data_IF_092987289689
#
_entry.id   IF_092987289689
#
_cell.length_a   1.000
_cell.length_b   1.000
_cell.length_c   1.000
_cell.angle_alpha   90.00
_cell.angle_beta   90.00
_cell.angle_gamma   90.00
#
_symmetry.space_group_name_H-M   'P 1'
#
loop_
_entity.id
_entity.type
_entity.pdbx_description
1 polymer ?
#
# COMPACT_ATOMS: atom_id res chain seq x y z
N UNK A 1 -62.93 33.02 14.26
CA UNK A 1 -62.71 33.18 12.67
C UNK A 1 -61.94 33.27 11.65
N UNK A 2 -62.19 31.76 10.96
CA UNK A 2 -61.24 30.86 10.45
C UNK A 2 -61.02 31.86 9.02
N UNK A 3 -59.45 31.84 8.70
CA UNK A 3 -58.75 33.11 8.23
C UNK A 3 -58.04 31.54 6.88
N UNK A 4 -59.04 31.55 5.72
CA UNK A 4 -58.48 30.45 5.05
C UNK A 4 -57.28 31.27 3.69
N UNK A 5 -56.42 31.13 3.58
CA UNK A 5 -55.24 31.30 2.81
C UNK A 5 -55.19 30.45 1.81
N UNK A 6 -55.55 30.95 0.39
CA UNK A 6 -55.55 30.26 -0.50
C UNK A 6 -54.29 31.16 -1.35
N UNK A 7 -53.54 29.27 -1.05
CA UNK A 7 -52.22 30.04 -2.59
C UNK A 7 -52.54 29.25 -4.35
N UNK A 8 -52.22 30.17 -5.08
CA UNK A 8 -52.06 30.05 -6.14
C UNK A 8 -50.91 29.21 -7.29
N UNK A 9 -51.23 28.14 -6.22
CA UNK A 9 -50.20 26.94 -6.79
C UNK A 9 -50.62 25.26 -6.87
N UNK A 10 -52.28 25.13 -6.71
CA UNK A 10 -53.11 24.36 -6.32
C UNK A 10 -52.96 22.93 -5.59
N UNK A 11 -51.95 23.29 -4.09
CA UNK A 11 -52.62 22.75 -3.01
C UNK A 11 -52.73 23.31 -2.08
N UNK A 12 -53.97 23.00 -1.45
CA UNK A 12 -54.50 23.45 -0.31
C UNK A 12 -54.06 23.08 0.94
N UNK A 13 -53.05 24.23 1.68
CA UNK A 13 -52.78 23.97 3.37
C UNK A 13 -54.02 24.54 4.22
N UNK A 14 -54.41 23.98 4.55
CA UNK A 14 -55.81 23.97 6.02
C UNK A 14 -54.85 24.23 7.17
N UNK A 15 -54.80 25.55 7.47
CA UNK A 15 -54.19 25.79 8.82
C UNK A 15 -55.42 25.71 10.23
N UNK A 16 -55.55 25.18 11.21
CA UNK A 16 -56.41 24.55 11.56
C UNK A 16 -55.88 25.40 13.23
N UNK A 17 -56.38 26.21 13.98
CA UNK A 17 -56.44 26.93 15.19
C UNK A 17 -55.36 25.52 16.10
N UNK A 18 -54.55 25.19 16.54
CA UNK A 18 -54.28 24.15 17.69
C UNK A 18 -53.81 23.08 17.20
N UNK A 19 -53.61 22.41 15.89
CA UNK A 19 -53.31 21.25 15.37
C UNK A 19 -51.93 21.78 14.58
N UNK A 20 -50.77 21.49 14.88
CA UNK A 20 -49.46 21.33 13.88
C UNK A 20 -49.50 20.12 13.03
N UNK A 21 -50.27 20.52 12.16
CA UNK A 21 -50.14 19.83 10.30
C UNK A 21 -48.37 19.69 10.19
N UNK A 22 -47.37 19.01 11.03
CA UNK A 22 -46.01 18.60 10.05
C UNK A 22 -46.60 18.08 8.30
N UNK A 23 -46.67 19.04 8.05
CA UNK A 23 -46.34 18.87 5.90
C UNK A 23 -44.85 18.71 5.80
N UNK A 24 -44.32 17.69 5.74
CA UNK A 24 -43.36 17.13 5.44
C UNK A 24 -42.03 18.35 4.08
N UNK A 25 -42.37 19.12 3.92
CA UNK A 25 -41.85 19.86 3.06
C UNK A 25 -41.47 21.14 3.13
N UNK A 26 -42.24 21.65 4.58
CA UNK A 26 -42.13 23.46 4.96
C UNK A 26 -42.05 23.62 6.27
N UNK A 27 -41.40 24.83 6.65
CA UNK A 27 -40.87 25.27 8.30
C UNK A 27 -42.17 26.52 8.20
N UNK A 28 -42.88 26.17 9.36
CA UNK A 28 -43.58 27.67 9.44
C UNK A 28 -42.84 28.02 10.87
N UNK A 29 -42.75 29.76 10.63
CA UNK A 29 -42.31 30.46 11.72
C UNK A 29 -43.10 31.70 11.91
N UNK A 30 -43.80 31.94 12.98
CA UNK A 30 -44.26 33.35 13.07
C UNK A 30 -43.86 34.41 13.64
N UNK A 31 -43.28 35.63 13.04
CA UNK A 31 -43.34 36.52 12.88
C UNK A 31 -44.02 37.37 13.35
N UNK A 32 -44.19 38.66 13.85
CA UNK A 32 -44.54 39.61 14.23
C UNK A 32 -45.97 40.51 13.39
N UNK A 33 -45.78 40.09 12.06
CA UNK A 33 -46.71 40.70 10.78
C UNK A 33 -47.13 39.56 10.11
N UNK A 34 -46.54 38.15 9.98
CA UNK A 34 -47.61 37.40 9.01
C UNK A 34 -46.58 36.09 9.25
N UNK A 35 -47.12 34.68 8.83
CA UNK A 35 -46.92 33.79 8.52
C UNK A 35 -45.95 33.29 7.48
N UNK A 36 -44.74 33.22 7.47
CA UNK A 36 -43.91 33.05 6.68
C UNK A 36 -42.96 31.53 6.25
N UNK A 37 -43.88 30.85 5.32
CA UNK A 37 -43.79 29.73 4.79
C UNK A 37 -42.50 29.52 3.76
N UNK A 38 -41.43 29.15 4.41
CA UNK A 38 -40.05 28.66 3.51
C UNK A 38 -39.95 26.88 3.18
N UNK A 39 -39.98 26.47 2.15
CA UNK A 39 -39.79 25.78 1.37
C UNK A 39 -38.64 24.89 2.13
N UNK A 40 -38.48 24.09 2.47
CA UNK A 40 -37.43 22.89 2.73
C UNK A 40 -36.65 22.78 1.87
N UNK A 41 -35.08 23.27 2.23
CA UNK A 41 -34.01 23.11 0.65
C UNK A 41 -34.05 21.84 0.57
N UNK A 42 -34.54 20.92 -0.20
CA UNK A 42 -34.17 19.73 -0.74
C UNK A 42 -33.36 19.61 -1.38
N UNK A 43 -32.86 20.81 -2.72
CA UNK A 43 -31.60 20.59 -3.00
C UNK A 43 -30.20 20.74 -2.41
N UNK A 44 -29.95 21.04 -1.12
CA UNK A 44 -28.76 20.85 -0.19
C UNK A 44 -28.83 19.37 0.16
N UNK A 45 -29.76 19.22 0.57
CA UNK A 45 -29.84 17.32 0.92
C UNK A 45 -29.63 16.91 0.12
N UNK A 46 -30.01 16.76 -1.26
CA UNK A 46 -30.16 15.78 -2.47
C UNK A 46 -28.36 16.27 -2.58
N UNK A 47 -27.86 17.20 -2.77
CA UNK A 47 -26.64 17.84 -2.96
C UNK A 47 -25.32 16.72 -1.84
N UNK A 48 -25.98 17.09 -0.67
CA UNK A 48 -24.97 16.47 0.36
C UNK A 48 -24.71 14.93 0.20
N UNK A 49 -25.96 14.01 -0.16
CA UNK A 49 -26.24 12.82 -0.72
C UNK A 49 -25.63 12.69 -1.88
N UNK A 50 -25.74 12.85 -2.79
CA UNK A 50 -24.63 12.73 -3.99
C UNK A 50 -23.12 13.12 -4.06
N UNK A 51 -22.70 13.94 -2.97
CA UNK A 51 -21.60 14.00 -2.72
C UNK A 51 -20.94 12.83 -1.99
N UNK A 52 -21.70 12.41 -0.71
CA UNK A 52 -21.15 11.28 0.00
C UNK A 52 -21.40 9.70 -0.69
N UNK A 53 -22.34 9.68 -1.10
CA UNK A 53 -22.45 8.67 -2.43
C UNK A 53 -21.20 8.67 -3.49
N UNK A 54 -20.61 9.58 -4.18
CA UNK A 54 -19.56 10.18 -4.98
C UNK A 54 -18.17 9.69 -4.21
N UNK A 55 -18.39 10.36 -3.16
CA UNK A 55 -17.11 9.96 -2.12
C UNK A 55 -16.57 8.41 -1.96
N UNK A 56 -17.85 7.97 -1.65
CA UNK A 56 -17.63 6.50 -0.97
C UNK A 56 -17.15 5.91 -2.50
N UNK A 57 -18.03 5.97 -3.29
CA UNK A 57 -17.61 5.52 -4.51
C UNK A 57 -15.66 5.24 -4.93
N UNK A 58 -15.82 6.75 -5.09
CA UNK A 58 -14.46 7.21 -5.28
C UNK A 58 -13.26 6.09 -3.80
N UNK A 59 -13.90 6.21 -2.86
CA UNK A 59 -13.17 5.09 -1.92
C UNK A 59 -12.76 3.68 -2.38
N UNK A 60 -14.06 3.01 -2.44
CA UNK A 60 -14.24 1.54 -3.21
C UNK A 60 -13.34 1.37 -4.08
N UNK A 61 -13.41 2.42 -5.30
CA UNK A 61 -12.57 2.18 -6.43
C UNK A 61 -11.70 2.52 -6.47
N UNK A 62 -10.77 3.64 -5.32
CA UNK A 62 -9.27 3.93 -5.40
C UNK A 62 -8.51 2.85 -4.17
N UNK A 63 -9.18 1.81 -3.19
CA UNK A 63 -8.99 1.65 -2.56
C UNK A 63 -8.77 -0.30 -3.37
N UNK A 64 -9.14 -0.40 -4.88
CA UNK A 64 -8.78 -1.91 -5.51
C UNK A 64 -8.08 -0.98 -6.95
N UNK A 65 -7.91 0.08 -7.26
CA UNK A 65 -7.49 0.52 -8.61
C UNK A 65 -6.15 0.65 -8.55
N UNK A 66 -5.05 -0.79 -8.72
CA UNK A 66 -3.72 -0.49 -8.56
C UNK A 66 -2.88 0.51 -9.45
N UNK A 67 -2.42 1.05 -9.07
CA UNK A 67 -1.40 2.00 -9.51
C UNK A 67 0.06 1.63 -9.75
N UNK A 68 0.06 1.54 -11.09
CA UNK A 68 1.78 1.39 -11.51
C UNK A 68 2.16 2.59 -11.15
N UNK A 69 3.77 2.66 -10.55
CA UNK A 69 4.36 3.54 -10.52
C UNK A 69 5.89 3.25 -11.17
N UNK A 70 6.53 4.06 -11.66
CA UNK A 70 8.16 3.04 -11.93
C UNK A 70 8.85 4.58 -11.83
N UNK A 71 9.91 3.72 -11.47
CA UNK A 71 11.11 4.69 -10.45
C UNK A 71 12.23 4.10 -11.62
N UNK A 72 12.95 5.38 -12.08
CA UNK A 72 14.41 4.91 -12.84
C UNK A 72 15.52 5.03 -11.56
N UNK A 73 15.85 4.08 -11.64
CA UNK A 73 17.11 4.24 -10.55
C UNK A 73 18.64 4.53 -11.77
N UNK A 74 18.81 5.38 -11.59
CA UNK A 74 19.99 5.85 -12.19
C UNK A 74 21.66 5.89 -11.36
N UNK A 75 22.33 5.30 -11.56
CA UNK A 75 23.85 4.54 -10.46
C UNK A 75 25.16 5.06 -11.94
N UNK A 76 26.25 5.50 -11.43
CA UNK A 76 27.64 5.05 -12.17
C UNK A 76 28.20 3.92 -11.87
N UNK A 77 27.47 2.73 -11.04
CA UNK A 77 27.65 1.59 -10.64
C UNK A 77 26.46 0.70 -11.62
N UNK A 78 25.50 1.53 -12.12
CA UNK A 78 24.98 0.35 -13.36
C UNK A 78 25.42 0.47 -14.72
N UNK A 79 26.24 -0.99 -15.00
CA UNK A 79 26.79 -0.39 -16.13
C UNK A 79 25.92 -0.34 -17.50
N UNK A 80 25.96 -0.52 -19.13
CA UNK A 80 24.92 -0.24 -20.00
C UNK A 80 24.33 -1.51 -20.46
N UNK A 81 25.22 -2.48 -19.69
CA UNK A 81 24.61 -4.27 -19.71
C UNK A 81 23.77 -4.39 -18.51
N UNK A 82 23.57 -3.76 -17.61
CA UNK A 82 22.18 -3.70 -16.68
C UNK A 82 21.22 -2.26 -17.22
N UNK A 83 21.35 -1.97 -17.65
CA UNK A 83 20.10 -0.66 -18.34
C UNK A 83 19.04 -1.45 -18.60
N UNK A 84 17.84 -1.45 -18.30
CA UNK A 84 16.90 -2.13 -18.99
C UNK A 84 16.35 -2.86 -17.59
N UNK A 85 17.34 -3.52 -17.56
CA UNK A 85 16.72 -4.43 -16.03
C UNK A 85 16.09 -3.73 -15.40
N UNK A 86 14.48 -4.56 -15.33
CA UNK A 86 13.81 -4.33 -14.94
C UNK A 86 13.24 -5.07 -13.84
N UNK A 87 12.52 -4.74 -12.61
CA UNK A 87 12.23 -5.07 -10.93
C UNK A 87 10.66 -5.21 -11.00
N UNK A 88 9.84 -5.82 -11.09
CA UNK A 88 8.51 -5.25 -10.19
C UNK A 88 8.45 -5.65 -9.19
N UNK A 89 7.78 -4.78 -7.98
CA UNK A 89 8.02 -4.88 -6.78
C UNK A 89 6.48 -4.84 -6.21
N UNK A 90 6.33 -5.86 -5.25
CA UNK A 90 5.38 -5.93 -5.09
C UNK A 90 5.13 -5.90 -3.58
N UNK A 91 4.46 -5.35 -2.49
CA UNK A 91 4.82 -5.31 -1.03
C UNK A 91 3.54 -5.14 -0.63
N UNK A 92 3.25 -5.54 1.04
CA UNK A 92 2.17 -5.78 1.81
C UNK A 92 0.99 -5.91 1.19
N UNK A 93 0.48 -7.45 0.42
CA UNK A 93 -0.50 -7.53 0.14
C UNK A 93 -1.60 -8.05 1.10
N UNK A 94 -1.25 -8.32 2.15
CA UNK A 94 -2.30 -9.05 3.23
C UNK A 94 -3.24 -9.58 2.60
N UNK A 95 -2.78 -10.46 1.52
CA UNK A 95 -4.10 -11.79 1.52
C UNK A 95 -5.05 -10.71 0.82
N UNK A 96 -5.07 -9.50 0.09
CA UNK A 96 -5.69 -8.60 -0.83
C UNK A 96 -6.09 -9.20 -2.10
N UNK A 97 -7.23 -9.20 -2.36
CA UNK A 97 -7.69 -9.79 -4.09
C UNK A 97 -7.64 -9.10 -4.94
N UNK A 98 -7.37 -8.50 -6.12
CA UNK A 98 -7.28 -7.83 -7.04
C UNK A 98 -7.21 -8.85 -8.48
N UNK A 99 -8.96 -9.08 -8.58
CA UNK A 99 -10.10 -9.82 -9.39
C UNK A 99 -9.59 -10.85 -9.25
N UNK A 100 -10.51 -11.97 -10.11
CA UNK A 100 -10.56 -13.40 -9.74
C UNK A 100 -9.20 -14.43 -9.49
N UNK A 101 -8.66 -14.50 -8.85
CA UNK A 101 -7.22 -15.35 -9.00
C UNK A 101 -6.01 -14.25 -9.57
N UNK A 102 -6.06 -13.25 -8.50
CA UNK A 102 -5.35 -11.89 -8.98
C UNK A 102 -5.22 -11.96 -10.22
N UNK A 103 -5.88 -12.01 -11.01
CA UNK A 103 -5.58 -11.91 -12.64
C UNK A 103 -5.49 -9.93 -12.73
N UNK A 104 -5.93 -9.17 -11.78
CA UNK A 104 -5.41 -7.76 -12.40
C UNK A 104 -4.45 -7.06 -11.81
N UNK A 105 -3.66 -7.77 -10.73
CA UNK A 105 -2.77 -7.72 -10.29
C UNK A 105 -0.98 -8.23 -11.10
N UNK A 106 -1.53 -9.60 -11.19
CA UNK A 106 -0.61 -10.48 -12.34
C UNK A 106 -0.50 -9.51 -13.64
N UNK A 107 -1.62 -9.03 -14.54
CA UNK A 107 -1.90 -8.84 -15.83
C UNK A 107 -1.07 -7.63 -15.74
N UNK A 108 -1.12 -6.60 -14.35
CA UNK A 108 -0.51 -5.77 -14.52
C UNK A 108 1.86 -6.03 -14.67
N UNK A 109 1.68 -7.05 -13.45
CA UNK A 109 2.90 -6.99 -14.06
C UNK A 109 3.53 -7.61 -15.05
N UNK A 110 2.50 -8.83 -16.09
CA UNK A 110 3.12 -9.10 -17.10
C UNK A 110 3.55 -7.94 -18.32
N UNK A 111 2.50 -7.07 -18.08
CA UNK A 111 3.16 -5.81 -19.06
C UNK A 111 3.74 -5.16 -18.83
N UNK A 112 4.66 -5.23 -17.58
CA UNK A 112 6.07 -4.37 -17.26
C UNK A 112 6.99 -5.50 -17.72
N UNK A 113 6.71 -6.76 -18.30
CA UNK A 113 7.84 -6.93 -18.65
C UNK A 113 9.02 -7.75 -17.47
N UNK A 114 9.00 -7.64 -15.98
CA UNK A 114 9.76 -7.75 -15.08
C UNK A 114 10.93 -8.74 -15.67
N UNK A 115 12.18 -8.79 -15.01
CA UNK A 115 13.00 -9.79 -15.24
C UNK A 115 13.07 -10.21 -14.09
N UNK A 116 12.89 -9.91 -12.93
CA UNK A 116 12.41 -10.87 -11.50
C UNK A 116 11.52 -9.78 -10.59
N UNK A 117 10.83 -10.55 -9.61
CA UNK A 117 9.42 -9.65 -9.51
C UNK A 117 10.02 -10.13 -7.86
N UNK A 118 10.41 -8.59 -7.14
CA UNK A 118 9.99 -8.69 -5.57
C UNK A 118 9.22 -8.46 -4.34
N UNK A 119 8.84 -9.34 -3.40
CA UNK A 119 8.16 -9.38 -2.47
C UNK A 119 8.54 -8.67 -1.41
N UNK A 120 8.36 -7.86 -0.81
CA UNK A 120 9.09 -7.41 0.42
C UNK A 120 8.09 -7.73 1.95
N UNK A 121 7.92 -8.53 2.13
CA UNK A 121 7.13 -8.52 3.12
C UNK A 121 5.96 -8.53 3.25
N UNK A 122 4.51 -9.17 4.38
CA UNK A 122 3.60 -8.50 4.75
C UNK A 122 2.58 -9.31 3.03
N UNK A 123 2.85 -10.65 2.92
CA UNK A 123 2.03 -11.18 1.78
C UNK A 123 0.77 -11.39 2.29
N UNK A 124 0.54 -12.23 3.89
CA UNK A 124 -0.35 -12.70 4.54
C UNK A 124 -0.85 -11.30 5.82
N UNK A 125 -2.30 -11.41 6.18
CA UNK A 125 -2.34 -10.38 7.12
C UNK A 125 -2.66 -11.52 8.05
N UNK A 126 -1.75 -11.51 9.17
CA UNK A 126 -1.79 -12.07 10.69
C UNK A 126 -3.41 -12.02 11.44
N UNK A 127 -4.12 -11.33 11.27
CA UNK A 127 -5.31 -10.96 11.58
C UNK A 127 -6.21 -11.98 11.21
N UNK A 128 -5.99 -12.25 9.57
CA UNK A 128 -6.88 -12.53 8.59
C UNK A 128 -6.56 -14.01 7.67
N UNK A 129 -5.59 -14.62 8.32
CA UNK A 129 -4.64 -15.73 7.76
C UNK A 129 -5.27 -16.72 6.59
N UNK A 130 -4.77 -16.24 4.95
CA UNK A 130 -5.27 -17.07 4.17
C UNK A 130 -4.06 -17.72 2.81
N UNK A 131 -3.69 -18.45 3.56
CA UNK A 131 -2.24 -18.90 2.89
C UNK A 131 -2.82 -19.47 1.43
N UNK A 132 -3.67 -19.94 1.39
CA UNK A 132 -4.16 -20.14 -0.03
C UNK A 132 -4.33 -19.33 -1.10
N UNK A 133 -5.01 -18.19 -0.76
CA UNK A 133 -5.03 -17.19 -1.33
C UNK A 133 -3.29 -16.16 -1.47
N UNK A 134 -2.46 -16.08 -0.38
CA UNK A 134 -1.50 -15.85 -0.95
C UNK A 134 -0.98 -16.19 -2.14
N UNK A 135 -1.01 -18.19 -1.95
CA UNK A 135 -0.13 -18.95 -3.14
C UNK A 135 -0.75 -18.36 -4.13
N UNK A 136 -1.99 -18.46 -4.13
CA UNK A 136 -2.14 -18.23 -5.46
C UNK A 136 -1.89 -16.79 -6.62
N UNK A 137 -1.08 -16.19 -5.83
CA UNK A 137 -0.96 -14.80 -6.15
C UNK A 137 0.95 -15.60 -6.57
N UNK A 138 1.04 -16.48 -5.59
CA UNK A 138 2.81 -16.63 -6.23
C UNK A 138 3.14 -17.50 -6.88
N UNK A 139 1.66 -18.26 -7.03
CA UNK A 139 2.49 -19.15 -8.05
C UNK A 139 1.93 -18.90 -9.68
N UNK A 140 1.37 -17.87 -9.60
CA UNK A 140 0.22 -16.88 -10.88
C UNK A 140 1.85 -15.99 -11.30
N UNK A 141 2.44 -15.07 -10.16
CA UNK A 141 3.50 -14.71 -10.21
C UNK A 141 4.66 -14.88 -11.23
N UNK A 142 5.39 -16.60 -10.25
CA UNK A 142 6.37 -17.13 -10.76
C UNK A 142 6.46 -17.48 -12.20
N UNK A 143 4.95 -17.49 -12.53
CA UNK A 143 4.69 -18.16 -14.56
C UNK A 143 5.24 -16.94 -15.13
N UNK A 144 5.28 -15.51 -14.67
CA UNK A 144 5.74 -14.35 -15.36
C UNK A 144 7.15 -14.31 -15.13
N UNK A 145 7.49 -14.00 -14.09
CA UNK A 145 9.45 -13.90 -13.80
C UNK A 145 9.45 -14.86 -12.70
N UNK A 146 10.96 -15.39 -12.39
CA UNK A 146 12.14 -15.53 -10.87
C UNK A 146 11.13 -14.12 -9.59
N UNK A 147 10.37 -15.07 -8.96
CA UNK A 147 9.97 -14.43 -7.38
C UNK A 147 11.02 -14.68 -6.55
N UNK A 148 11.25 -13.21 -5.69
CA UNK A 148 11.73 -13.11 -4.84
C UNK A 148 11.71 -12.47 -3.45
N UNK A 149 11.64 -13.35 -1.97
CA UNK A 149 10.34 -13.07 -1.08
C UNK A 149 11.44 -13.02 -0.22
N UNK A 150 11.14 -11.31 0.87
CA UNK A 150 11.61 -11.76 2.41
C UNK A 150 9.99 -11.79 2.95
N UNK A 151 10.79 -12.05 4.44
CA UNK A 151 9.36 -11.81 4.98
C UNK A 151 8.98 -10.65 5.94
N UNK A 152 7.83 -10.21 6.12
CA UNK A 152 7.18 -9.21 7.03
C UNK A 152 7.10 -9.55 8.58
N UNK A 153 6.41 -8.36 9.47
CA UNK A 153 6.12 -8.74 10.59
C UNK A 153 4.50 -9.44 11.19
N UNK A 154 4.09 -9.44 9.88
CA UNK A 154 2.62 -10.34 9.56
C UNK A 154 2.99 -11.77 9.71
N UNK A 155 4.42 -12.27 9.06
CA UNK A 155 4.95 -13.36 8.56
C UNK A 155 5.38 -14.01 9.91
N UNK A 156 5.50 -13.14 11.42
CA UNK A 156 6.37 -13.65 12.12
C UNK A 156 5.03 -13.51 13.59
N UNK A 157 3.91 -13.51 12.86
CA UNK A 157 2.80 -13.22 14.25
C UNK A 157 1.75 -13.97 13.55
N UNK A 158 2.14 -15.07 12.78
CA UNK A 158 1.16 -16.08 12.32
C UNK A 158 2.07 -17.89 13.38
N UNK A 159 0.71 -18.20 14.00
CA UNK A 159 1.61 -19.78 14.06
C UNK A 159 1.95 -20.89 13.10
N UNK A 160 1.22 -20.77 11.77
CA UNK A 160 1.48 -21.52 10.48
C UNK A 160 2.66 -20.77 9.50
N UNK A 161 3.57 -20.59 10.18
CA UNK A 161 4.63 -19.34 9.42
C UNK A 161 5.47 -20.63 8.61
N UNK A 162 5.81 -21.69 9.33
CA UNK A 162 6.51 -23.41 8.68
C UNK A 162 6.04 -23.72 7.65
N UNK A 163 4.61 -23.82 7.74
CA UNK A 163 3.76 -24.03 6.52
C UNK A 163 3.46 -22.97 5.16
N UNK A 164 3.57 -21.96 5.64
CA UNK A 164 3.72 -20.75 4.61
C UNK A 164 4.77 -20.87 3.60
N UNK A 165 5.82 -20.99 4.44
CA UNK A 165 7.30 -20.93 4.36
C UNK A 165 7.98 -22.20 3.10
N UNK A 166 7.09 -23.44 3.52
CA UNK A 166 6.98 -24.10 2.70
C UNK A 166 6.62 -24.43 1.45
N UNK A 167 5.26 -23.94 1.92
CA UNK A 167 4.52 -23.68 0.60
C UNK A 167 4.88 -22.53 -0.66
N UNK A 168 5.36 -21.45 -0.03
CA UNK A 168 6.19 -20.07 -0.56
C UNK A 168 7.49 -21.12 -1.53
N UNK A 169 8.06 -22.03 -1.21
CA UNK A 169 8.98 -22.55 -1.86
C UNK A 169 8.55 -23.83 -2.98
N UNK A 170 7.05 -24.12 -2.77
CA UNK A 170 6.84 -25.26 -3.42
C UNK A 170 6.26 -24.27 -4.79
N UNK A 171 5.66 -22.88 -4.47
CA UNK A 171 4.58 -22.20 -5.23
C UNK A 171 5.78 -21.92 -6.51
N UNK A 172 7.09 -21.82 -5.92
CA UNK A 172 8.09 -21.01 -6.65
C UNK A 172 9.07 -19.70 -6.36
N UNK A 173 8.78 -18.98 -5.36
CA UNK A 173 9.46 -18.08 -4.48
C UNK A 173 10.89 -18.34 -3.65
N UNK A 174 11.63 -18.00 -4.28
CA UNK A 174 12.91 -17.73 -3.71
C UNK A 174 12.81 -16.77 -2.00
N UNK A 175 12.95 -17.53 -1.09
CA UNK A 175 13.11 -16.91 0.24
C UNK A 175 14.57 -16.73 0.93
N UNK A 176 14.32 -15.00 0.39
CA UNK A 176 15.94 -14.28 0.53
C UNK A 176 16.21 -13.77 1.57
N UNK A 177 15.14 -14.61 3.25
CA UNK A 177 15.42 -14.06 4.40
C UNK A 177 17.27 -14.25 4.76
N UNK A 178 17.92 -13.66 4.97
CA UNK A 178 19.55 -13.90 5.63
C UNK A 178 20.42 -14.64 4.15
N UNK A 179 19.70 -14.59 3.12
CA UNK A 179 20.34 -15.00 1.73
C UNK A 179 20.73 -14.30 0.77
N UNK A 180 21.54 -14.52 -0.40
CA UNK A 180 22.17 -13.65 -1.37
C UNK A 180 21.68 -14.81 -2.43
N UNK A 181 21.48 -14.24 -3.45
CA UNK A 181 21.53 -14.72 -4.73
C UNK A 181 22.16 -14.07 -5.89
N UNK A 182 22.95 -14.15 -6.99
CA UNK A 182 23.67 -13.32 -7.95
C UNK A 182 22.72 -13.52 -9.32
N UNK A 183 22.16 -12.60 -9.68
CA UNK A 183 21.68 -12.46 -11.03
C UNK A 183 22.77 -11.87 -11.66
N UNK A 184 22.97 -13.14 -13.24
CA UNK A 184 23.14 -12.46 -13.97
C UNK A 184 22.10 -11.97 -15.05
N UNK A 185 22.48 -10.90 -15.99
CA UNK A 185 22.08 -10.21 -16.99
C UNK A 185 23.09 -9.43 -17.61
N UNK A 186 22.83 -10.28 -19.18
CA UNK A 186 24.00 -9.57 -19.95
C UNK A 186 25.79 -9.32 -19.84
N UNK A 187 25.81 -10.72 -19.05
CA UNK A 187 27.08 -10.47 -19.03
C UNK A 187 27.77 -10.19 -17.71
N UNK A 188 27.11 -9.16 -17.00
CA UNK A 188 27.00 -8.39 -15.42
C UNK A 188 25.84 -9.06 -14.50
N UNK A 189 26.40 -8.78 -12.94
CA UNK A 189 26.12 -9.68 -11.82
C UNK A 189 25.02 -8.68 -11.39
N UNK A 190 24.38 -8.80 -10.49
CA UNK A 190 23.23 -7.95 -9.73
C UNK A 190 23.78 -8.88 -8.13
N UNK A 191 23.87 -8.57 -7.11
CA UNK A 191 23.98 -9.30 -6.17
C UNK A 191 22.18 -8.73 -5.29
N UNK A 192 21.71 -9.76 -5.45
CA UNK A 192 20.59 -9.76 -4.45
C UNK A 192 20.61 -9.96 -3.06
N UNK A 193 19.95 -9.59 -1.98
CA UNK A 193 20.22 -9.61 -0.96
C UNK A 193 18.54 -9.65 -0.64
N UNK A 194 18.56 -10.34 0.40
CA UNK A 194 17.23 -10.22 1.18
C UNK A 194 17.94 -10.47 3.04
N UNK A 195 16.59 -9.79 3.85
CA UNK A 195 17.44 -9.97 5.20
C UNK A 195 15.70 -10.18 5.49
N UNK A 196 15.31 -10.86 6.94
CA UNK A 196 14.48 -11.41 7.70
C UNK A 196 13.96 -9.70 8.22
N UNK A 197 12.14 -9.95 8.35
CA UNK A 197 11.68 -8.77 9.31
C UNK A 197 12.65 -9.14 10.89
N UNK A 198 13.13 -8.04 11.45
CA UNK A 198 13.44 -8.30 12.88
C UNK A 198 12.63 -8.72 13.72
N UNK A 199 11.12 -8.73 13.73
CA UNK A 199 9.74 -9.19 14.54
C UNK A 199 10.08 -10.51 14.21
N UNK A 200 10.87 -11.47 13.66
CA UNK A 200 11.33 -12.67 14.00
C UNK A 200 12.88 -13.29 15.26
N UNK A 201 13.27 -11.82 15.66
CA UNK A 201 13.95 -12.19 16.60
C UNK A 201 13.68 -12.42 18.02
N UNK A 202 13.77 -13.89 18.85
CA UNK A 202 13.94 -13.76 19.98
C UNK A 202 14.24 -12.70 21.01
N UNK A 203 12.86 -12.17 21.90
CA UNK A 203 13.28 -11.50 22.77
C UNK A 203 14.15 -11.42 23.94
N UNK A 204 15.03 -12.97 23.86
CA UNK A 204 15.69 -13.01 25.26
C UNK A 204 16.93 -12.63 24.51
N UNK A 205 17.38 -12.40 22.97
CA UNK A 205 18.13 -12.07 22.19
C UNK A 205 18.59 -10.59 21.91
N UNK A 206 17.67 -10.05 21.94
CA UNK A 206 16.78 -8.94 22.05
C UNK A 206 17.97 -7.63 21.37
N UNK A 207 19.13 -7.30 20.79
CA UNK A 207 20.33 -6.50 20.28
C UNK A 207 19.18 -5.05 19.48
N UNK A 208 18.07 -4.84 19.52
CA UNK A 208 17.33 -3.87 18.96
C UNK A 208 17.23 -4.22 17.14
N UNK A 209 15.93 -3.73 16.64
CA UNK A 209 15.44 -3.95 15.24
C UNK A 209 16.96 -3.22 14.20
N UNK A 210 17.31 -2.74 14.24
CA UNK A 210 18.20 -1.70 13.70
C UNK A 210 19.81 -2.56 13.79
N UNK A 211 20.26 -3.42 14.64
CA UNK A 211 21.07 -4.16 15.19
C UNK A 211 21.04 -5.49 14.31
N UNK A 212 20.02 -6.02 14.67
CA UNK A 212 19.80 -7.37 13.94
C UNK A 212 19.65 -7.53 12.69
N UNK A 213 19.12 -6.15 12.15
CA UNK A 213 19.37 -6.34 10.79
C UNK A 213 20.57 -5.71 9.74
N UNK A 214 21.52 -4.65 11.00
CA UNK A 214 23.07 -4.64 10.50
C UNK A 214 23.59 -6.29 10.49
N UNK A 215 23.16 -7.07 11.52
CA UNK A 215 23.72 -8.25 11.85
C UNK A 215 23.53 -9.17 10.55
N UNK A 216 22.41 -8.88 10.39
CA UNK A 216 22.35 -9.88 8.72
C UNK A 216 23.00 -9.71 7.91
N UNK A 217 22.82 -8.60 7.47
CA UNK A 217 23.61 -7.66 6.02
C UNK A 217 25.32 -7.91 6.37
N UNK A 218 25.46 -7.68 7.98
CA UNK A 218 26.61 -8.25 8.02
C UNK A 218 27.52 -9.89 7.54
N UNK A 219 26.21 -10.53 7.82
CA UNK A 219 26.62 -11.69 7.78
C UNK A 219 26.64 -12.39 6.02
N UNK A 220 25.99 -11.55 5.29
CA UNK A 220 26.06 -11.95 3.82
C UNK A 220 27.18 -11.31 3.06
N UNK A 221 27.73 -12.27 3.01
CA UNK A 221 29.49 -12.25 1.54
C UNK A 221 29.06 -12.03 0.38
N UNK A 222 29.45 -10.66 -0.38
CA UNK A 222 28.97 -10.41 -1.18
C UNK A 222 30.27 -9.70 -1.88
N UNK A 223 30.10 -10.09 -3.07
CA UNK A 223 31.52 -9.10 -4.30
C UNK A 223 30.35 -7.62 -4.41
N UNK A 224 31.84 -6.69 -3.73
CA UNK A 224 31.82 -4.99 -3.43
C UNK A 224 31.67 -4.26 -4.28
N UNK A 225 32.32 -5.05 -5.69
CA UNK A 225 32.18 -3.93 -7.01
C UNK A 225 30.69 -4.57 -7.78
N UNK A 226 30.12 -5.45 -7.84
CA UNK A 226 28.78 -5.72 -8.50
C UNK A 226 27.68 -4.94 -7.57
N UNK A 227 26.78 -4.41 -8.75
CA UNK A 227 25.25 -3.95 -8.08
C UNK A 227 24.80 -4.47 -7.14
N UNK A 228 24.70 -3.72 -6.07
CA UNK A 228 23.86 -4.59 -4.70
C UNK A 228 22.35 -4.05 -5.00
N UNK A 229 21.51 -5.03 -4.36
CA UNK A 229 20.11 -4.49 -4.31
C UNK A 229 19.76 -5.49 -3.23
N UNK A 230 19.13 -4.66 -1.98
CA UNK A 230 18.49 -5.47 -1.02
C UNK A 230 16.92 -5.44 -0.74
N UNK A 231 16.55 -6.65 -0.15
CA UNK A 231 15.01 -6.63 -0.21
C UNK A 231 15.05 -6.29 1.42
N UNK A 232 13.56 -5.66 1.46
CA UNK A 232 13.52 -5.71 3.55
C UNK A 232 12.40 -5.08 3.84
N UNK A 233 11.78 -5.16 4.57
CA UNK A 233 9.96 -5.15 5.28
C UNK A 233 10.01 -3.41 5.64
N UNK A 234 11.48 -2.94 6.02
CA UNK A 234 11.62 -2.33 7.28
C UNK A 234 12.07 -0.96 6.89
N UNK A 235 11.30 0.18 6.14
CA UNK A 235 11.97 1.37 5.02
C UNK A 235 12.49 2.58 6.44
N UNK A 236 11.60 2.36 7.63
CA UNK A 236 12.72 2.99 8.99
C UNK A 236 14.11 2.91 9.46
N UNK A 237 14.78 1.41 8.79
CA UNK A 237 16.35 1.43 9.48
C UNK A 237 16.90 1.91 7.77
N UNK A 238 16.72 2.72 7.24
CA UNK A 238 17.01 3.03 5.92
C UNK A 238 18.66 3.96 6.39
N UNK A 239 18.96 4.31 7.33
CA UNK A 239 20.29 4.36 8.01
C UNK A 239 20.97 3.22 7.92
N UNK A 240 20.39 2.09 8.43
CA UNK A 240 21.41 0.77 8.52
C UNK A 240 21.76 0.54 7.06
N UNK A 241 21.01 0.53 6.25
CA UNK A 241 21.21 0.50 5.04
C UNK A 241 22.28 0.93 4.29
N UNK A 242 21.98 2.48 4.46
CA UNK A 242 22.92 3.63 4.10
C UNK A 242 24.36 3.17 4.92
N UNK A 243 24.39 3.04 5.87
CA UNK A 243 26.01 2.46 6.99
C UNK A 243 26.45 0.95 6.00
N UNK A 244 25.50 0.27 5.43
CA UNK A 244 26.44 -1.17 4.88
C UNK A 244 26.62 -0.78 3.38
N UNK A 245 26.50 0.70 3.38
CA UNK A 245 27.10 0.90 1.48
C UNK A 245 26.12 -0.07 0.81
N UNK A 246 24.89 -0.20 0.67
CA UNK A 246 24.21 -1.14 -0.40
C UNK A 246 23.60 -0.11 -1.75
N UNK A 247 23.49 -0.65 -2.83
CA UNK A 247 23.12 0.39 -3.70
C UNK A 247 21.81 1.05 -3.80
N UNK A 248 20.97 -0.22 -4.04
CA UNK A 248 19.45 -0.23 -4.05
C UNK A 248 18.84 -0.75 -3.23
N UNK A 249 17.60 -0.82 -2.47
CA UNK A 249 17.05 -0.78 -1.15
C UNK A 249 15.30 -1.01 -1.67
N UNK A 250 14.72 -2.18 -1.94
CA UNK A 250 13.13 -1.99 -1.97
C UNK A 250 12.51 -2.64 -0.33
N UNK A 251 11.98 -1.47 -0.03
CA UNK A 251 10.87 -1.40 0.68
C UNK A 251 9.52 -1.37 1.26
N UNK A 252 8.88 -2.03 1.98
CA UNK A 252 7.43 -1.89 2.60
C UNK A 252 6.68 -1.45 3.39
N UNK A 253 6.12 -1.92 4.48
CA UNK A 253 5.96 -1.71 5.87
C UNK A 253 4.70 -0.27 6.01
N UNK A 254 5.31 0.89 5.12
CA UNK A 254 4.62 2.29 5.73
C UNK A 254 3.15 2.10 5.31
N UNK A 255 3.02 1.47 4.30
CA UNK A 255 1.37 1.55 3.72
C UNK A 255 1.15 3.36 2.78
N UNK A 256 2.30 3.50 2.71
CA UNK A 256 1.87 5.12 2.55
C UNK A 256 1.78 5.85 3.26
N UNK A 257 1.78 5.31 4.75
CA UNK A 257 0.91 6.55 5.70
C UNK A 257 -0.37 6.28 5.96
N UNK A 258 -0.72 4.88 5.32
CA UNK A 258 -2.48 4.58 5.19
C UNK A 258 -3.28 5.70 4.59
N UNK A 259 -3.42 7.14 5.12
CA UNK A 259 -3.60 8.15 4.53
C UNK A 259 -3.30 9.07 4.05
N UNK A 260 -3.38 9.51 2.71
CA UNK A 260 -2.42 10.60 2.23
C UNK A 260 -3.21 11.92 1.91
N UNK A 261 -2.42 13.15 2.49
CA UNK A 261 -2.97 14.40 2.55
C UNK A 261 -2.62 15.03 1.18
N UNK A 262 -3.00 15.64 0.36
CA UNK A 262 -1.92 16.05 -0.97
C UNK A 262 -1.09 17.11 -0.50
N UNK A 263 0.24 16.91 -1.15
CA UNK A 263 1.12 17.79 -0.38
C UNK A 263 2.00 17.64 0.67
N UNK A 264 1.02 16.95 1.74
CA UNK A 264 1.81 16.63 3.26
C UNK A 264 2.48 15.58 2.90
N UNK A 265 1.79 14.13 2.31
CA UNK A 265 2.38 13.22 2.43
C UNK A 265 1.30 11.62 3.04
N UNK A 266 2.04 10.77 3.50
CA UNK A 266 1.23 10.12 4.20
C UNK A 266 1.61 10.26 5.79
N UNK A 267 0.34 10.21 6.53
CA UNK A 267 0.18 10.96 8.26
C UNK A 267 0.25 9.91 9.15
N UNK A 268 0.25 8.18 8.92
CA UNK A 268 0.87 7.31 10.21
C UNK A 268 1.04 6.11 9.32
N UNK A 269 2.17 5.26 9.67
CA UNK A 269 2.66 4.35 9.34
C UNK A 269 3.72 3.84 10.70
N UNK A 270 3.55 2.20 10.68
CA UNK A 270 4.20 1.48 11.77
C UNK A 270 5.41 2.16 11.92
N UNK A 271 5.85 1.70 13.06
CA UNK A 271 7.59 2.20 13.70
C UNK A 271 7.75 3.77 13.14
N UNK A 272 7.17 4.57 12.88
CA UNK A 272 7.34 5.89 12.38
C UNK A 272 6.40 6.92 13.34
N UNK A 273 5.21 6.50 13.55
CA UNK A 273 4.12 7.32 14.55
C UNK A 273 3.63 8.25 13.06
N UNK A 274 3.02 9.84 13.61
CA UNK A 274 2.74 10.49 12.83
C UNK A 274 3.68 11.18 11.88
N UNK A 275 2.96 11.73 10.58
CA UNK A 275 4.08 12.36 9.88
C UNK A 275 5.29 11.33 9.56
N UNK A 276 4.77 10.16 9.45
CA UNK A 276 6.30 9.40 9.04
C UNK A 276 6.96 9.86 8.07
N UNK A 277 8.13 9.85 7.90
CA UNK A 277 9.15 10.03 7.26
C UNK A 277 9.53 9.64 5.54
N UNK A 278 9.30 7.97 5.98
CA UNK A 278 9.58 7.11 4.71
C UNK A 278 8.24 6.49 4.47
N UNK A 279 7.47 7.02 3.69
CA UNK A 279 6.64 6.39 2.85
C UNK A 279 6.53 5.96 1.80
N UNK A 280 6.88 6.67 0.55
CA UNK A 280 6.82 6.56 -0.34
C UNK A 280 7.65 6.74 -1.27
N UNK A 281 8.69 6.08 -2.59
CA UNK A 281 8.84 6.49 -3.45
C UNK A 281 10.49 6.37 -3.29
N UNK A 282 11.40 7.33 -3.64
CA UNK A 282 12.89 7.31 -3.82
C UNK A 282 13.03 7.88 -2.84
N UNK A 283 13.96 7.74 -1.31
CA UNK A 283 14.66 8.09 -0.50
C UNK A 283 16.57 7.95 -0.65
N UNK A 284 17.21 8.79 -0.89
CA UNK A 284 18.34 8.55 -1.21
C UNK A 284 19.54 9.61 -0.02
N UNK A 285 20.49 8.45 0.64
CA UNK A 285 21.52 9.26 1.09
C UNK A 285 22.99 8.87 0.42
N UNK A 286 24.14 9.72 0.45
CA UNK A 286 24.83 9.06 -0.36
C UNK A 286 24.61 8.15 -2.05
N UNK A 287 25.19 7.14 -1.65
CA UNK A 287 25.07 5.91 -3.00
C UNK A 287 23.62 5.22 -2.92
N UNK A 288 23.58 5.20 -1.85
CA UNK A 288 22.12 4.51 -1.14
C UNK A 288 21.08 5.15 -1.72
N UNK A 289 20.13 4.18 -2.47
CA UNK A 289 18.57 4.42 -2.63
C UNK A 289 17.84 3.84 -2.16
N UNK A 290 16.88 3.83 -1.30
CA UNK A 290 15.82 3.37 -1.12
C UNK A 290 14.40 3.58 -1.88
N UNK A 291 13.77 2.71 -2.44
CA UNK A 291 11.86 2.86 -2.58
C UNK A 291 11.55 1.83 -1.80
N UNK A 292 10.18 3.03 -1.19
CA UNK A 292 9.34 2.48 -0.55
C UNK A 292 8.06 2.51 -1.05
N UNK A 293 7.57 1.30 -1.36
CA UNK A 293 6.20 0.91 -1.88
C UNK A 293 5.03 1.81 -0.82
N UNK A 294 4.46 1.91 -1.34
CA UNK A 294 3.16 2.37 -0.64
C UNK A 294 2.19 0.79 -0.08
N UNK A 295 2.72 0.14 -0.54
CA UNK A 295 1.70 -1.39 -0.41
C UNK A 295 1.23 -1.84 -1.22
N UNK A 296 0.37 -3.12 -1.25
CA UNK A 296 -0.49 -3.48 -2.12
C UNK A 296 -2.21 -3.46 -1.36
N UNK A 297 -2.15 -3.67 -0.14
CA UNK A 297 -3.39 -4.08 1.25
C UNK A 297 -3.26 -2.95 1.98
N UNK A 298 -4.28 -3.21 2.78
CA UNK A 298 -4.26 -2.08 3.90
C UNK A 298 -3.90 -2.93 5.01
N UNK A 299 -3.68 -1.39 5.74
CA UNK A 299 -2.92 -2.06 7.33
C UNK A 299 -4.06 -2.41 8.63
N UNK A 300 -3.85 -1.78 9.72
CA UNK A 300 -4.69 -1.70 10.91
C UNK A 300 -6.35 -0.94 10.29
N UNK A 301 -6.15 -0.19 9.62
CA UNK A 301 -7.56 0.29 8.73
C UNK A 301 -7.58 -0.12 7.98
N UNK A 302 -8.80 -0.76 7.52
CA UNK A 302 -9.51 -1.39 6.41
C UNK A 302 -9.85 -0.52 5.14
N UNK A 303 -9.25 0.50 5.23
CA UNK A 303 -9.47 1.61 4.05
C UNK A 303 -8.25 2.88 3.70
N UNK A 304 -8.11 2.71 2.64
CA UNK A 304 -7.17 4.02 2.47
C UNK A 304 -7.48 5.01 2.20
N UNK A 305 -7.08 6.50 1.57
CA UNK A 305 -7.35 7.28 1.37
C UNK A 305 -6.40 8.69 0.63
N UNK A 306 -6.63 8.33 -0.39
CA UNK A 306 -5.23 8.93 -1.91
C UNK A 306 -4.09 8.12 -1.72
N UNK A 307 -4.64 6.77 -1.75
CA UNK A 307 -3.65 6.07 -1.45
C UNK A 307 -3.86 4.68 -1.85
N UNK A 308 -3.52 4.71 -3.20
CA UNK A 308 -4.26 3.46 -4.15
C UNK A 308 -2.88 2.79 -3.61
N UNK A 309 -3.52 1.16 -3.96
CA UNK A 309 -2.56 0.03 -3.93
C UNK A 309 -1.56 0.32 -4.99
N UNK A 310 -0.09 0.05 -5.03
CA UNK A 310 0.99 0.46 -5.79
C UNK A 310 2.15 -0.68 -5.66
N UNK A 311 1.66 -1.07 -7.61
CA UNK A 311 2.44 -1.73 -7.88
C UNK A 311 4.04 -0.90 -8.43
N UNK A 312 4.86 -1.51 -7.96
CA UNK A 312 6.49 -0.41 -8.03
C UNK A 312 7.45 -1.32 -9.08
N UNK A 313 7.44 -0.55 -10.06
CA UNK A 313 8.50 -0.88 -10.96
C UNK A 313 9.64 0.12 -10.97
N UNK A 314 10.40 -1.17 -10.87
CA UNK A 314 12.15 -0.14 -10.84
C UNK A 314 12.44 -0.37 -12.65
N UNK A 315 13.46 0.46 -12.95
CA UNK A 315 14.16 0.65 -13.72
C UNK A 315 15.81 1.18 -13.75
N UNK A 316 16.46 0.05 -14.00
CA UNK A 316 17.70 0.54 -13.92
C UNK A 316 18.63 1.14 -15.13
N UNK A 317 19.41 2.05 -14.62
CA UNK A 317 19.84 2.76 -15.88
C UNK A 317 21.00 3.44 -15.41
N UNK A 318 21.93 3.62 -16.08
CA UNK A 318 23.48 4.18 -15.88
C UNK A 318 22.93 5.44 -16.11
#
# INVERSE_FOLDING_TARGET
MKRILKIMTGKTIIAIDGLHLYDSGFRIREGGSGLIIKKKNNVRIIGNLIAIIAFLAWVFWSNRAIQITTYKVKSPRISDNLSGFTIAHVSDLHNQKFGYGQRNLISKIAIVKPHIIAVTGDLVDSRSTDIDMAMIFIKEAAKVAPVYYVTGNHEARIEDYDELKQRLEIAGAHIMDGQIEEIFHNDEIISLMGVADPSFTDISVYVGEGETVANDIRSISYDKDSYSILLSHRPELFQVYVSAGLDLVLAGHAHGGQFRIPFIGGVIAPNQGYLPKYTSGIIKDGKTKMIVSRGMGSSIIPMRINNRPELVVVRLSN
#
